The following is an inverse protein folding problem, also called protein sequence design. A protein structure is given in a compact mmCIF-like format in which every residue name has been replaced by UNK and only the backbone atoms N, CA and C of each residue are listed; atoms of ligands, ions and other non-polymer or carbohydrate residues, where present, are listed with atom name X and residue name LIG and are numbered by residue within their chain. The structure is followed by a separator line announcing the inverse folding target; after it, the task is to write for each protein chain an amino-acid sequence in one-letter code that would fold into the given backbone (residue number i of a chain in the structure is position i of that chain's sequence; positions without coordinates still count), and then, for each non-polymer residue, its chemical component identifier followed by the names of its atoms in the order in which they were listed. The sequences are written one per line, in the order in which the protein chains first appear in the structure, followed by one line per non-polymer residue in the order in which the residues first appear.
data_IF_960467478967
#
_entry.id   IF_960467478967
#
_cell.length_a   1.000
_cell.length_b   1.000
_cell.length_c   1.000
_cell.angle_alpha   90.00
_cell.angle_beta   90.00
_cell.angle_gamma   90.00
#
_symmetry.space_group_name_H-M   'P 1'
#
loop_
_entity.id
_entity.type
_entity.pdbx_description
1 polymer ?
#
# COMPACT_ATOMS: atom_id res chain seq x y z
N UNK A 1 -24.50 -16.71 -1.01
CA UNK A 1 -24.92 -16.11 0.41
C UNK A 1 -24.17 -14.93 1.00
N UNK A 2 -23.78 -14.03 1.39
CA UNK A 2 -22.99 -13.29 1.89
C UNK A 2 -22.43 -13.92 3.19
N UNK A 3 -21.06 -13.79 3.24
CA UNK A 3 -20.49 -14.25 4.13
C UNK A 3 -19.63 -13.00 4.96
N UNK A 4 -19.33 -13.81 6.73
CA UNK A 4 -18.46 -13.05 7.40
C UNK A 4 -17.17 -12.97 7.46
N UNK A 5 -16.38 -12.70 7.48
CA UNK A 5 -14.77 -13.00 7.31
C UNK A 5 -14.00 -11.94 8.51
N UNK A 6 -13.71 -12.52 9.56
CA UNK A 6 -13.16 -11.89 10.94
C UNK A 6 -11.68 -11.97 10.25
N UNK A 7 -11.18 -10.84 10.16
CA UNK A 7 -9.49 -10.25 10.10
C UNK A 7 -8.74 -11.06 11.50
N UNK A 8 -7.83 -11.92 11.22
CA UNK A 8 -6.95 -12.78 12.45
C UNK A 8 -6.00 -11.65 13.29
N UNK A 9 -5.86 -10.67 12.70
CA UNK A 9 -4.79 -9.43 13.72
C UNK A 9 -5.63 -8.47 14.42
N UNK A 10 -6.54 -7.68 13.60
CA UNK A 10 -7.65 -6.76 14.58
C UNK A 10 -8.45 -7.13 15.09
N UNK A 11 -9.25 -8.19 14.50
CA UNK A 11 -10.47 -8.43 14.78
C UNK A 11 -11.39 -8.31 14.58
N UNK A 12 -11.25 -7.54 13.07
CA UNK A 12 -12.41 -6.79 12.29
C UNK A 12 -13.12 -7.46 11.31
N UNK A 13 -14.73 -7.62 11.13
CA UNK A 13 -14.96 -8.37 10.72
C UNK A 13 -15.76 -7.55 9.24
N UNK A 14 -15.85 -8.44 7.84
CA UNK A 14 -16.03 -7.92 7.02
C UNK A 14 -16.89 -8.90 6.16
N UNK A 15 -17.43 -8.31 5.60
CA UNK A 15 -18.80 -8.55 4.36
C UNK A 15 -18.28 -8.93 3.30
N UNK A 16 -18.43 -10.07 3.20
CA UNK A 16 -17.83 -10.65 1.37
C UNK A 16 -19.46 -11.09 1.26
N UNK A 17 -19.98 -10.23 -0.32
CA UNK A 17 -21.01 -10.13 -0.71
C UNK A 17 -21.11 -10.46 -2.34
N UNK A 18 -21.27 -11.07 -2.69
CA UNK A 18 -20.99 -11.53 -3.99
C UNK A 18 -22.12 -11.38 -4.93
N UNK A 19 -23.18 -10.80 -3.66
CA UNK A 19 -24.44 -10.91 -4.77
C UNK A 19 -24.53 -9.46 -5.17
N UNK A 20 -23.69 -8.57 -4.64
CA UNK A 20 -23.28 -7.35 -4.63
C UNK A 20 -22.16 -6.93 -5.77
N UNK A 21 -21.98 -8.42 -6.38
CA UNK A 21 -20.45 -8.13 -6.90
C UNK A 21 -20.91 -7.51 -8.15
N UNK A 22 -20.26 -6.83 -8.64
CA UNK A 22 -19.59 -6.31 -10.01
C UNK A 22 -18.32 -7.80 -10.78
N UNK A 23 -18.27 -8.22 -11.26
CA UNK A 23 -17.47 -9.15 -11.70
C UNK A 23 -16.15 -7.88 -11.98
N UNK A 24 -14.48 -8.90 -11.88
CA UNK A 24 -13.23 -7.76 -11.67
C UNK A 24 -13.55 -6.83 -12.78
N UNK A 25 -14.29 -7.02 -13.99
CA UNK A 25 -14.28 -6.37 -15.62
C UNK A 25 -15.79 -5.70 -15.50
N UNK A 26 -16.64 -5.75 -14.20
CA UNK A 26 -17.49 -4.71 -13.85
C UNK A 26 -16.69 -3.57 -13.07
N UNK A 27 -15.63 -3.74 -13.38
CA UNK A 27 -15.08 -2.27 -12.25
C UNK A 27 -14.62 -1.32 -13.58
N UNK A 28 -15.65 -0.11 -14.09
CA UNK A 28 -15.48 0.99 -14.74
C UNK A 28 -14.71 1.53 -15.17
N UNK A 29 -13.51 1.74 -16.30
CA UNK A 29 -12.56 2.56 -16.12
C UNK A 29 -12.86 3.66 -15.17
N UNK A 30 -11.87 4.18 -14.29
CA UNK A 30 -11.84 5.39 -13.79
C UNK A 30 -10.48 6.16 -14.44
N UNK A 31 -10.98 6.47 -15.99
CA UNK A 31 -9.80 7.02 -16.48
C UNK A 31 -10.20 8.49 -15.99
N UNK A 32 -8.76 8.86 -15.40
CA UNK A 32 -8.12 10.19 -15.23
C UNK A 32 -7.93 10.69 -16.41
N UNK A 33 -8.34 11.93 -17.01
CA UNK A 33 -7.28 12.81 -18.36
C UNK A 33 -6.33 13.35 -17.51
N UNK A 34 -5.31 12.61 -18.01
CA UNK A 34 -3.64 13.14 -17.74
C UNK A 34 -3.62 14.84 -17.97
N UNK A 35 -3.36 15.38 -16.49
CA UNK A 35 -3.38 16.72 -16.64
C UNK A 35 -1.81 17.38 -17.58
N UNK A 36 -1.92 17.97 -18.55
CA UNK A 36 -0.50 18.27 -19.05
C UNK A 36 -0.47 19.60 -18.65
N UNK A 37 0.74 19.89 -18.11
CA UNK A 37 0.94 21.34 -17.37
C UNK A 37 2.47 21.32 -16.91
N UNK A 38 2.95 22.33 -16.03
CA UNK A 38 3.98 22.37 -14.77
C UNK A 38 3.78 21.02 -14.18
N UNK A 39 5.25 20.71 -14.13
CA UNK A 39 5.09 19.64 -12.75
C UNK A 39 6.75 19.84 -11.60
N UNK A 40 6.28 20.60 -10.64
CA UNK A 40 7.29 20.51 -10.19
C UNK A 40 8.53 19.76 -9.63
N UNK A 41 7.99 18.70 -9.83
CA UNK A 41 8.54 17.35 -9.57
C UNK A 41 9.62 16.73 -11.04
N UNK A 42 9.66 17.73 -11.89
CA UNK A 42 10.31 17.31 -13.00
C UNK A 42 11.70 17.59 -13.45
N UNK A 43 13.16 16.99 -13.73
CA UNK A 43 14.19 18.01 -14.08
C UNK A 43 14.38 19.22 -14.53
N UNK A 44 15.13 19.92 -13.96
CA UNK A 44 14.89 21.57 -14.33
C UNK A 44 13.74 22.17 -13.76
N UNK A 45 12.79 21.98 -12.63
CA UNK A 45 12.44 22.45 -11.89
C UNK A 45 12.60 22.33 -10.46
N UNK A 46 13.77 22.03 -9.76
CA UNK A 46 14.03 21.53 -8.47
C UNK A 46 14.13 22.82 -7.69
N UNK A 47 14.18 23.87 -8.07
CA UNK A 47 14.14 25.41 -7.48
C UNK A 47 11.99 25.62 -7.25
N UNK A 48 11.45 24.84 -7.52
CA UNK A 48 10.04 25.37 -7.43
C UNK A 48 9.75 24.33 -5.88
N UNK A 49 10.67 23.37 -5.58
CA UNK A 49 10.29 22.45 -4.11
C UNK A 49 10.97 22.95 -3.27
N UNK A 50 10.88 22.55 -2.12
CA UNK A 50 12.43 23.07 -1.03
C UNK A 50 13.42 22.23 -1.38
N UNK A 51 14.43 22.46 -0.67
CA UNK A 51 15.86 21.87 -1.05
C UNK A 51 15.86 20.51 -0.82
N UNK A 52 16.93 19.36 -1.36
CA UNK A 52 16.84 18.06 -0.77
C UNK A 52 17.15 17.72 0.15
N UNK A 53 16.49 16.98 1.07
CA UNK A 53 16.87 16.37 2.35
C UNK A 53 17.77 15.10 2.26
N UNK A 54 17.65 14.44 0.58
CA UNK A 54 18.03 13.19 0.07
C UNK A 54 18.34 13.24 -1.27
N UNK A 55 19.26 12.23 -1.72
CA UNK A 55 19.26 12.09 -3.08
C UNK A 55 20.07 10.95 -3.39
N UNK A 56 19.59 10.48 -4.43
CA UNK A 56 20.76 9.17 -5.38
C UNK A 56 20.62 10.20 -6.44
N UNK A 57 22.46 10.18 -6.85
CA UNK A 57 22.78 11.00 -7.94
C UNK A 57 24.05 10.59 -8.40
N UNK A 58 24.64 10.71 -9.54
CA UNK A 58 26.11 10.66 -9.84
C UNK A 58 26.84 11.41 -8.95
N UNK A 59 28.17 10.83 -8.35
CA UNK A 59 28.86 11.59 -7.45
C UNK A 59 29.88 12.83 -8.11
N UNK A 60 29.80 13.52 -7.92
CA UNK A 60 29.98 15.41 -7.88
C UNK A 60 29.05 16.13 -9.09
N UNK A 61 28.24 15.40 -8.87
CA UNK A 61 26.77 16.60 -9.16
C UNK A 61 26.51 17.54 -8.17
N UNK A 62 26.22 18.74 -8.41
CA UNK A 62 25.73 19.93 -7.50
C UNK A 62 24.34 19.39 -6.86
N UNK A 63 24.20 19.58 -5.34
CA UNK A 63 22.83 19.95 -4.60
C UNK A 63 21.43 20.56 -5.63
N UNK A 64 20.30 19.97 -5.67
CA UNK A 64 19.40 20.41 -6.17
C UNK A 64 19.58 21.00 -7.90
N UNK A 65 20.02 20.03 -8.42
CA UNK A 65 20.44 20.00 -9.88
C UNK A 65 19.88 19.27 -10.79
N UNK A 66 19.56 18.52 -11.83
CA UNK A 66 18.60 18.06 -12.76
C UNK A 66 19.24 16.07 -12.89
N UNK A 67 20.18 16.31 -12.38
CA UNK A 67 20.85 14.78 -12.29
C UNK A 67 20.78 13.59 -11.06
N UNK A 68 19.64 13.71 -10.61
CA UNK A 68 19.42 12.84 -9.76
C UNK A 68 18.46 11.37 -10.47
N UNK A 69 18.73 10.20 -9.51
CA UNK A 69 17.79 9.55 -10.19
C UNK A 69 16.82 9.11 -9.00
N UNK A 70 16.35 9.47 -7.78
CA UNK A 70 15.93 9.64 -6.63
C UNK A 70 16.01 10.67 -5.93
N UNK A 71 14.93 12.03 -5.21
CA UNK A 71 14.91 12.45 -4.92
C UNK A 71 14.16 12.73 -3.17
N UNK A 72 14.77 13.36 -2.52
CA UNK A 72 13.46 13.75 -1.03
C UNK A 72 13.41 15.01 -0.61
N UNK A 73 12.55 15.61 -0.85
CA UNK A 73 12.03 17.02 0.02
C UNK A 73 11.36 16.85 0.69
N UNK A 74 11.10 18.20 1.77
CA UNK A 74 10.06 18.17 2.39
C UNK A 74 9.53 18.63 1.58
N UNK A 75 7.89 18.19 2.76
CA UNK A 75 6.58 18.78 1.36
C UNK A 75 6.16 20.33 1.63
N UNK A 76 6.11 21.29 0.54
CA UNK A 76 5.84 22.26 0.29
C UNK A 76 5.10 23.02 1.71
N UNK A 77 3.97 21.95 1.70
CA UNK A 77 2.44 22.23 2.01
C UNK A 77 2.49 21.42 3.43
N UNK A 78 3.56 21.23 4.30
CA UNK A 78 3.45 20.10 5.32
C UNK A 78 2.04 20.36 6.02
N UNK A 79 1.82 19.10 6.42
CA UNK A 79 1.14 18.66 8.05
C UNK A 79 1.19 18.77 9.32
N UNK A 80 2.64 18.44 9.16
CA UNK A 80 3.33 18.81 10.50
C UNK A 80 4.46 19.46 10.46
N UNK A 81 5.49 20.22 11.25
CA UNK A 81 6.46 20.75 11.27
C UNK A 81 7.42 20.18 12.13
N UNK A 82 8.92 20.44 11.28
CA UNK A 82 9.67 19.80 12.47
C UNK A 82 10.50 20.90 13.72
N UNK A 83 9.97 22.26 13.51
CA UNK A 83 10.22 23.15 14.24
C UNK A 83 9.48 22.93 15.34
N UNK A 84 10.12 23.14 16.54
CA UNK A 84 9.71 23.88 18.10
C UNK A 84 9.10 22.48 18.67
N UNK A 85 8.43 22.97 19.67
CA UNK A 85 8.38 21.98 20.86
C UNK A 85 6.77 21.37 20.56
N UNK A 86 6.85 20.15 20.93
CA UNK A 86 5.55 19.50 21.37
C UNK A 86 4.51 19.99 22.24
N UNK A 87 4.67 20.87 23.51
CA UNK A 87 4.04 21.78 23.96
C UNK A 87 2.94 20.92 24.73
N UNK A 88 2.94 19.61 25.26
CA UNK A 88 1.66 18.87 25.86
C UNK A 88 0.78 19.35 26.74
N UNK A 89 0.25 19.98 26.38
CA UNK A 89 -0.99 20.44 27.88
C UNK A 89 -2.77 20.31 27.25
N UNK A 90 -3.37 20.23 29.16
CA UNK A 90 -4.64 19.98 28.51
C UNK A 90 -5.55 21.21 28.87
N UNK A 91 -7.11 21.53 28.02
CA UNK A 91 -7.44 22.03 28.14
C UNK A 91 -9.47 21.57 28.11
N UNK A 92 -9.21 21.86 29.94
CA UNK A 92 -10.37 20.89 30.58
C UNK A 92 -10.02 19.55 30.48
N UNK A 93 -10.56 18.73 29.97
CA UNK A 93 -10.58 17.41 29.78
C UNK A 93 -9.92 16.95 27.94
N UNK A 94 -9.74 17.78 27.48
CA UNK A 94 -9.05 17.92 26.05
C UNK A 94 -7.52 18.02 25.97
N UNK A 95 -6.86 16.69 25.59
CA UNK A 95 -5.53 17.09 25.16
C UNK A 95 -5.29 18.02 24.14
N UNK A 96 -4.03 18.44 24.24
CA UNK A 96 -3.55 19.17 23.10
C UNK A 96 -2.06 19.17 22.93
N UNK A 97 -1.48 19.02 21.74
CA UNK A 97 -0.04 19.56 21.50
C UNK A 97 0.44 20.46 20.21
N UNK A 98 1.27 21.08 19.95
CA UNK A 98 1.95 21.27 19.10
C UNK A 98 1.80 20.67 17.81
N UNK A 99 1.56 20.82 16.50
CA UNK A 99 1.53 19.95 15.30
C UNK A 99 3.00 19.28 14.65
N UNK A 100 4.15 19.33 15.93
CA UNK A 100 5.57 19.03 15.36
C UNK A 100 5.47 17.53 15.10
N UNK A 101 6.59 17.41 13.68
CA UNK A 101 6.32 16.37 12.73
C UNK A 101 7.38 16.76 11.63
N UNK A 102 7.65 15.54 10.42
CA UNK A 102 7.81 15.65 9.12
C UNK A 102 7.28 15.31 8.77
N UNK A 103 7.22 15.51 7.45
CA UNK A 103 6.46 15.50 5.85
C UNK A 103 7.54 15.28 5.03
N UNK A 104 7.32 14.69 4.20
CA UNK A 104 9.14 14.31 3.17
C UNK A 104 8.24 13.88 2.06
N UNK A 105 8.74 14.41 0.86
CA UNK A 105 8.19 13.79 -0.36
C UNK A 105 9.15 12.70 -1.07
N UNK A 106 9.48 11.59 -1.32
CA UNK A 106 10.12 11.05 -1.87
C UNK A 106 9.67 10.63 -4.03
N UNK A 107 10.55 11.68 -4.54
CA UNK A 107 10.55 11.33 -5.58
C UNK A 107 10.86 10.22 -6.72
N UNK A 108 10.49 9.07 -7.05
CA UNK A 108 10.96 8.01 -7.81
C UNK A 108 11.49 7.92 -8.98
N UNK A 109 11.45 8.47 -9.37
CA UNK A 109 12.41 9.09 -11.40
C UNK A 109 11.93 10.03 -11.12
N UNK A 110 12.98 10.64 -12.48
CA UNK A 110 13.10 11.70 -12.90
C UNK A 110 11.98 11.65 -14.18
N UNK A 111 11.66 10.45 -14.92
CA UNK A 111 10.81 10.19 -15.80
C UNK A 111 9.16 10.58 -15.07
N UNK A 112 8.19 11.55 -15.89
CA UNK A 112 7.14 11.69 -15.44
C UNK A 112 5.93 11.17 -15.78
N UNK A 113 6.72 10.12 -16.88
CA UNK A 113 5.43 9.48 -17.43
C UNK A 113 5.58 7.96 -16.93
N UNK A 114 6.35 7.65 -16.57
CA UNK A 114 6.90 6.24 -16.24
C UNK A 114 5.96 5.69 -14.85
N UNK A 115 4.83 5.11 -14.35
CA UNK A 115 4.31 4.49 -13.22
C UNK A 115 5.54 3.57 -12.65
N UNK A 116 5.22 3.67 -11.70
CA UNK A 116 6.11 2.44 -10.52
C UNK A 116 6.21 0.93 -10.51
N UNK A 117 4.90 0.84 -11.52
CA UNK A 117 5.03 -0.76 -11.56
C UNK A 117 5.63 -1.01 -13.17
N UNK A 118 6.23 -0.18 -13.68
CA UNK A 118 6.83 0.19 -15.00
C UNK A 118 8.33 0.24 -15.22
N UNK A 119 8.74 0.72 -13.42
CA UNK A 119 9.93 1.15 -13.18
C UNK A 119 11.20 0.03 -13.50
N UNK A 120 12.36 -0.24 -13.85
CA UNK A 120 13.38 -1.34 -13.79
C UNK A 120 13.10 -1.56 -12.16
N UNK A 121 13.56 -2.87 -11.84
CA UNK A 121 13.53 -3.61 -10.32
C UNK A 121 14.32 -2.66 -10.04
N UNK A 122 15.89 -2.24 -10.50
CA UNK A 122 16.90 -2.00 -9.43
C UNK A 122 16.62 -0.42 -9.25
N UNK A 123 15.69 0.58 -10.39
CA UNK A 123 15.20 1.83 -9.84
C UNK A 123 14.47 1.75 -8.59
N UNK A 124 13.42 0.58 -8.27
CA UNK A 124 12.58 0.01 -7.27
C UNK A 124 13.33 -0.07 -6.22
N UNK A 125 14.45 -0.58 -6.43
CA UNK A 125 15.28 -0.63 -5.11
C UNK A 125 15.48 0.39 -4.61
N UNK A 126 16.45 1.28 -5.42
CA UNK A 126 16.92 2.94 -4.90
C UNK A 126 15.73 3.07 -4.26
N UNK A 127 14.46 3.25 -4.98
CA UNK A 127 13.22 4.36 -3.75
C UNK A 127 13.34 3.79 -2.84
N UNK A 128 13.98 1.77 -2.22
CA UNK A 128 13.13 1.17 -0.93
C UNK A 128 14.39 1.87 -0.55
N UNK A 129 15.43 1.80 -1.16
CA UNK A 129 16.45 2.27 0.07
C UNK A 129 16.58 4.00 0.32
N UNK A 130 16.04 4.71 -0.48
CA UNK A 130 16.04 5.67 -0.10
C UNK A 130 14.59 6.08 0.91
N UNK A 131 13.65 5.28 1.11
CA UNK A 131 12.83 5.46 2.22
C UNK A 131 13.82 4.72 3.10
N UNK A 132 14.03 3.71 3.42
CA UNK A 132 14.96 3.29 4.52
C UNK A 132 15.51 3.88 5.18
N UNK A 133 16.68 4.70 4.15
CA UNK A 133 17.55 5.81 5.02
C UNK A 133 16.89 7.23 5.62
N UNK A 134 15.71 7.40 5.30
CA UNK A 134 15.19 8.31 5.44
C UNK A 134 13.95 7.85 6.59
N UNK A 135 13.68 7.05 6.99
CA UNK A 135 13.11 6.69 8.09
C UNK A 135 14.08 6.57 8.84
N UNK A 136 15.45 5.75 8.71
CA UNK A 136 16.52 5.77 9.82
C UNK A 136 16.38 7.20 10.21
N UNK A 137 16.88 8.32 9.50
CA UNK A 137 17.44 9.24 10.00
C UNK A 137 16.00 10.64 10.54
N UNK A 138 14.89 9.81 10.36
CA UNK A 138 13.55 10.79 10.98
C UNK A 138 13.70 9.97 12.41
N UNK A 139 13.91 8.92 12.56
CA UNK A 139 13.89 7.95 13.60
C UNK A 139 14.88 8.40 14.74
N UNK A 140 15.92 9.29 14.01
CA UNK A 140 16.63 9.83 15.41
C UNK A 140 16.20 10.67 15.74
N UNK A 141 15.10 11.56 15.53
CA UNK A 141 14.05 12.73 16.55
C UNK A 141 13.45 12.03 17.39
N UNK A 142 14.08 12.00 18.60
CA UNK A 142 13.46 11.13 19.64
C UNK A 142 11.97 12.44 20.13
N UNK A 143 11.53 12.98 19.24
CA UNK A 143 9.64 13.81 19.40
C UNK A 143 9.16 12.69 18.66
N UNK A 144 9.64 11.61 17.64
CA UNK A 144 8.74 11.21 16.84
C UNK A 144 8.28 9.84 17.36
N UNK A 145 7.01 9.21 16.84
CA UNK A 145 6.55 8.06 17.76
C UNK A 145 6.23 6.64 16.31
N UNK A 146 6.40 7.12 15.13
CA UNK A 146 5.78 6.62 14.19
C UNK A 146 6.09 7.27 12.65
N UNK A 147 6.45 6.87 11.45
CA UNK A 147 7.06 7.38 10.69
C UNK A 147 6.25 6.38 9.36
N UNK A 148 5.21 6.86 9.06
CA UNK A 148 4.12 6.47 7.93
C UNK A 148 4.63 6.51 6.50
N UNK A 149 5.27 5.62 5.73
CA UNK A 149 4.82 5.67 4.32
C UNK A 149 4.40 5.40 3.45
N UNK A 150 3.60 6.21 2.71
CA UNK A 150 2.71 5.65 1.29
C UNK A 150 2.81 6.04 0.07
N UNK A 151 1.72 5.50 -0.73
CA UNK A 151 1.69 6.24 -1.75
C UNK A 151 0.13 6.45 -2.09
N UNK A 152 0.21 7.34 -2.67
CA UNK A 152 -1.54 8.04 -3.45
C UNK A 152 -1.01 7.58 -4.79
N UNK A 153 -1.66 7.02 -6.15
CA UNK A 153 -1.43 7.32 -7.15
C UNK A 153 -3.25 7.22 -7.61
N UNK A 154 -3.12 8.29 -9.04
CA UNK A 154 -3.96 8.29 -9.14
C UNK A 154 -5.14 9.85 -8.46
N UNK A 155 -5.49 10.12 -8.97
CA UNK A 155 -6.57 11.05 -8.24
C UNK A 155 -7.78 10.54 -7.45
N UNK A 156 -8.17 10.07 -8.12
CA UNK A 156 -9.06 9.25 -6.75
C UNK A 156 -8.73 8.19 -5.48
N UNK A 157 -7.96 8.07 -6.21
CA UNK A 157 -6.56 7.62 -4.47
C UNK A 157 -5.89 9.08 -3.93
N UNK A 158 -6.24 10.14 -3.79
CA UNK A 158 -5.69 11.61 -3.21
C UNK A 158 -4.92 11.73 -3.85
N UNK A 159 -4.20 11.49 -5.18
CA UNK A 159 -3.16 11.85 -5.56
C UNK A 159 -2.98 13.24 -6.14
N UNK A 160 -2.24 14.60 -5.76
CA UNK A 160 -2.63 15.37 -6.19
C UNK A 160 -1.80 15.92 -7.24
N UNK A 161 -0.43 15.37 -7.68
CA UNK A 161 0.36 15.25 -8.58
C UNK A 161 0.72 13.80 -9.50
N UNK A 162 0.59 13.62 -10.62
CA UNK A 162 0.48 12.87 -11.25
C UNK A 162 1.96 12.22 -11.43
N UNK A 163 3.30 12.88 -11.54
CA UNK A 163 4.55 12.53 -11.41
C UNK A 163 4.76 11.24 -10.23
N UNK A 164 5.56 10.31 -10.56
CA UNK A 164 5.39 9.53 -9.48
C UNK A 164 6.03 9.64 -7.70
N UNK A 165 5.20 9.63 -6.87
CA UNK A 165 5.92 10.05 -5.59
C UNK A 165 5.16 9.45 -4.39
N UNK A 166 5.96 9.25 -3.73
CA UNK A 166 6.23 8.33 -2.04
C UNK A 166 6.15 9.58 -0.99
N UNK A 167 5.16 9.33 0.09
CA UNK A 167 5.22 10.54 1.21
C UNK A 167 5.84 9.44 2.14
N UNK A 168 6.66 10.28 3.31
CA UNK A 168 6.81 10.07 4.78
C UNK A 168 6.23 10.98 5.97
N UNK A 169 5.50 10.53 6.56
CA UNK A 169 4.76 11.71 7.55
C UNK A 169 5.33 11.04 8.94
N UNK A 170 6.43 11.97 9.51
CA UNK A 170 6.80 11.55 11.08
C UNK A 170 5.96 12.08 12.21
N UNK A 171 5.28 11.26 13.10
CA UNK A 171 4.45 11.61 13.88
C UNK A 171 5.00 11.58 15.49
N UNK A 172 4.50 12.41 16.51
CA UNK A 172 4.95 12.34 17.88
C UNK A 172 4.15 11.35 18.57
N UNK A 173 2.74 11.30 17.85
CA UNK A 173 2.17 9.82 18.72
C UNK A 173 1.56 8.20 17.17
N UNK A 174 1.79 7.40 18.03
CA UNK A 174 1.73 5.92 17.38
C UNK A 174 0.56 6.31 16.89
N UNK A 175 -0.56 6.32 15.69
CA UNK A 175 -1.67 6.54 15.18
C UNK A 175 -2.51 5.17 15.60
N UNK A 176 -3.69 5.44 15.55
CA UNK A 176 -4.87 4.14 16.06
C UNK A 176 -4.78 3.15 16.12
N UNK A 177 -4.86 2.64 14.47
CA UNK A 177 -4.93 1.95 13.96
C UNK A 177 -3.20 0.77 14.32
N UNK A 178 -2.37 1.60 14.19
CA UNK A 178 -1.03 0.57 14.14
C UNK A 178 -0.95 0.48 15.47
N UNK A 179 -1.50 1.25 16.69
CA UNK A 179 -1.80 0.29 18.38
C UNK A 179 -2.98 -0.92 18.10
N UNK A 180 -4.02 -0.76 17.33
CA UNK A 180 -5.07 -1.62 17.32
C UNK A 180 -4.47 -3.17 16.67
N UNK A 181 -3.70 -2.88 15.70
CA UNK A 181 -2.53 -4.07 14.88
C UNK A 181 -1.74 -5.00 15.85
N UNK A 182 -0.82 -3.68 16.44
CA UNK A 182 0.42 -3.92 17.40
C UNK A 182 -0.06 -4.88 18.43
N UNK A 183 -1.56 -3.99 18.87
CA UNK A 183 -1.85 -5.00 19.86
C UNK A 183 -3.00 -6.51 19.89
N UNK A 184 -2.94 -6.72 18.50
CA UNK A 184 -3.34 -8.05 18.00
C UNK A 184 -2.57 -9.09 17.68
N UNK A 185 -1.26 -8.29 16.88
CA UNK A 185 -0.19 -9.09 17.06
C UNK A 185 0.24 -9.52 18.40
N UNK A 186 0.40 -8.80 19.64
CA UNK A 186 0.63 -9.27 20.99
C UNK A 186 -0.13 -10.36 21.32
N UNK A 187 -1.39 -9.94 21.62
CA UNK A 187 -2.44 -10.82 21.88
C UNK A 187 -2.29 -12.48 21.23
N UNK A 188 -1.93 -12.15 19.91
CA UNK A 188 -1.63 -13.60 19.58
C UNK A 188 -0.44 -14.10 20.05
N UNK A 189 0.92 -13.29 20.20
CA UNK A 189 1.83 -14.14 20.55
C UNK A 189 2.02 -14.08 22.31
N UNK A 190 1.29 -13.84 22.90
CA UNK A 190 0.97 -14.14 24.13
C UNK A 190 0.51 -15.64 24.63
N UNK A 191 -0.79 -15.75 23.49
CA UNK A 191 -1.56 -16.93 23.41
C UNK A 191 -0.80 -18.21 23.05
N UNK A 192 -0.28 -17.78 21.86
CA UNK A 192 0.92 -19.03 21.12
C UNK A 192 2.43 -18.79 20.93
N UNK A 193 3.48 -17.87 21.16
CA UNK A 193 4.58 -17.58 21.53
C UNK A 193 4.72 -17.71 19.92
N UNK A 194 4.28 -17.55 19.32
CA UNK A 194 4.75 -17.00 17.83
C UNK A 194 3.77 -15.90 17.17
N UNK A 195 4.89 -15.29 15.76
CA UNK A 195 3.95 -13.98 15.02
C UNK A 195 2.44 -14.93 14.33
N UNK A 196 1.48 -13.71 14.15
CA UNK A 196 0.83 -14.09 13.81
C UNK A 196 0.70 -14.41 12.27
N UNK A 197 1.46 -13.12 11.67
CA UNK A 197 1.93 -12.94 10.21
C UNK A 197 2.34 -13.84 9.54
N UNK A 198 3.48 -14.95 10.80
CA UNK A 198 4.28 -16.08 10.11
C UNK A 198 3.20 -17.19 10.37
N UNK A 199 2.33 -17.09 10.95
CA UNK A 199 1.58 -18.33 11.30
C UNK A 199 0.42 -17.86 9.51
N UNK A 200 -0.08 -16.78 9.03
CA UNK A 200 -0.29 -15.89 7.89
C UNK A 200 0.30 -16.68 7.00
N UNK A 201 1.84 -16.13 6.78
CA UNK A 201 2.49 -16.89 5.65
C UNK A 201 2.92 -18.48 5.81
N UNK A 202 2.61 -19.18 6.94
CA UNK A 202 2.87 -20.78 6.64
C UNK A 202 1.54 -21.17 5.75
N UNK A 203 0.48 -20.24 6.62
CA UNK A 203 -0.82 -20.68 6.29
C UNK A 203 -1.45 -20.85 4.79
N UNK A 204 -1.04 -19.57 4.22
CA UNK A 204 -1.17 -19.32 2.56
C UNK A 204 -0.50 -19.78 1.78
N UNK A 205 0.72 -19.98 2.26
CA UNK A 205 2.08 -20.52 1.52
C UNK A 205 1.27 -22.88 1.35
N UNK A 206 0.72 -23.04 2.72
CA UNK A 206 0.32 -24.58 2.46
C UNK A 206 -1.30 -24.73 1.53
N UNK A 207 -1.93 -23.23 1.59
CA UNK A 207 -3.19 -23.35 0.92
C UNK A 207 -3.18 -23.58 -0.76
N UNK A 208 -2.23 -21.94 -0.99
CA UNK A 208 -1.79 -21.66 -2.05
C UNK A 208 -3.01 -20.53 -2.81
N UNK A 209 -4.72 -20.81 -1.97
CA UNK A 209 -5.93 -20.15 -2.84
C UNK A 209 -5.61 -18.62 -3.08
N UNK A 210 -5.11 -17.80 -2.04
CA UNK A 210 -5.16 -16.34 -2.22
C UNK A 210 -3.66 -15.84 -2.57
N UNK A 211 -3.18 -16.72 -2.94
CA UNK A 211 -1.45 -16.46 -3.43
C UNK A 211 -1.64 -15.55 -4.78
N UNK A 212 -1.26 -14.34 -4.93
CA UNK A 212 -1.10 -13.58 -6.14
C UNK A 212 0.19 -13.91 -6.82
N UNK A 213 1.54 -13.32 -6.34
CA UNK A 213 2.99 -14.08 -6.65
C UNK A 213 3.67 -14.05 -5.41
N UNK A 214 4.95 -14.59 -5.87
CA UNK A 214 5.76 -15.10 -4.38
C UNK A 214 7.43 -15.25 -5.14
N UNK A 215 8.19 -15.07 -4.23
CA UNK A 215 9.72 -15.46 -4.64
C UNK A 215 10.33 -16.00 -3.55
N UNK A 216 11.77 -16.35 -3.19
CA UNK A 216 12.12 -16.53 -2.17
C UNK A 216 11.66 -15.75 -0.96
N UNK A 217 11.59 -15.10 -0.58
CA UNK A 217 11.69 -14.08 0.78
C UNK A 217 10.25 -13.43 0.67
N UNK A 218 9.27 -13.14 -0.42
CA UNK A 218 8.11 -12.42 -0.16
C UNK A 218 7.28 -13.87 -0.55
N UNK A 219 5.94 -13.30 -0.21
CA UNK A 219 4.41 -13.59 -0.34
C UNK A 219 3.71 -12.23 -0.52
N UNK A 220 3.06 -12.16 -1.56
CA UNK A 220 2.04 -11.54 -2.14
C UNK A 220 0.56 -12.42 -1.61
N UNK A 221 -0.21 -11.79 -1.50
CA UNK A 221 -1.39 -12.53 -0.87
C UNK A 221 -2.97 -11.39 -1.04
N UNK A 222 -4.34 -11.86 -1.26
CA UNK A 222 -5.15 -11.06 -0.82
C UNK A 222 -5.77 -11.44 0.47
N UNK A 223 -5.43 -10.98 1.30
CA UNK A 223 -6.00 -11.49 3.17
C UNK A 223 -7.13 -11.62 3.02
N UNK A 224 -7.30 -12.97 3.77
CA UNK A 224 -7.96 -13.78 4.13
C UNK A 224 -9.62 -12.75 4.63
N UNK A 225 -9.76 -11.43 5.09
CA UNK A 225 -11.21 -10.55 5.17
C UNK A 225 -10.32 -9.59 4.52
N UNK A 226 -9.95 -8.73 3.39
CA UNK A 226 -9.93 -7.86 2.29
C UNK A 226 -11.01 -6.46 2.37
N UNK A 227 -10.36 -5.28 3.12
CA UNK A 227 -11.59 -4.55 3.21
C UNK A 227 -11.90 -3.99 1.86
N UNK A 228 -11.16 -4.18 0.83
CA UNK A 228 -11.56 -3.22 -0.58
C UNK A 228 -11.59 -4.73 -1.10
N UNK A 229 -11.95 -4.55 -2.74
CA UNK A 229 -11.58 -5.85 -3.82
C UNK A 229 -10.06 -5.75 -4.19
N UNK A 230 -9.42 -6.75 -4.10
CA UNK A 230 -7.99 -6.81 -4.67
C UNK A 230 -7.24 -6.34 -3.64
N UNK A 231 -7.53 -5.80 -2.54
CA UNK A 231 -6.34 -5.54 -1.69
C UNK A 231 -5.44 -6.43 -0.82
N UNK A 232 -4.07 -5.95 -1.55
CA UNK A 232 -2.95 -7.58 -1.89
C UNK A 232 -2.01 -6.97 -0.66
N UNK A 233 -1.47 -8.15 -0.04
CA UNK A 233 -0.29 -7.60 1.18
C UNK A 233 0.67 -8.28 0.57
N UNK A 234 1.77 -7.69 0.88
CA UNK A 234 2.96 -8.12 0.54
C UNK A 234 3.90 -8.60 1.59
N UNK A 235 4.24 -9.64 2.28
CA UNK A 235 4.63 -9.70 3.37
C UNK A 235 5.98 -10.75 3.52
N UNK A 236 7.24 -10.49 3.81
CA UNK A 236 8.92 -11.33 3.80
C UNK A 236 7.81 -12.52 4.92
N UNK A 237 8.97 -13.34 4.16
CA UNK A 237 8.87 -14.75 4.86
C UNK A 237 9.61 -15.24 5.69
N UNK A 238 10.58 -14.27 6.32
CA UNK A 238 11.25 -14.40 7.60
C UNK A 238 10.93 -12.98 8.56
N UNK A 239 10.57 -14.02 9.67
CA UNK A 239 10.30 -12.77 10.63
C UNK A 239 10.93 -11.21 11.05
N UNK A 240 10.24 -10.22 9.98
CA UNK A 240 11.17 -8.81 10.34
C UNK A 240 10.09 -7.90 10.93
N UNK A 241 9.70 -7.32 12.42
CA UNK A 241 9.62 -6.21 12.84
C UNK A 241 9.66 -5.17 12.41
N UNK A 242 10.27 -4.33 11.69
CA UNK A 242 10.71 -3.53 11.18
C UNK A 242 11.19 -2.93 9.92
N UNK A 243 10.73 -2.38 8.90
CA UNK A 243 11.13 -2.21 7.51
C UNK A 243 12.91 -2.03 7.36
N UNK A 244 13.04 -0.55 8.08
CA UNK A 244 14.09 -0.04 8.11
C UNK A 244 15.66 -0.87 8.57
N UNK A 245 15.36 -1.89 9.43
CA UNK A 245 16.27 -3.17 9.86
C UNK A 245 16.37 -4.39 8.60
N UNK A 246 15.74 -4.06 7.04
CA UNK A 246 15.68 -4.80 6.06
C UNK A 246 17.23 -4.37 5.92
N UNK A 247 18.17 -5.49 5.35
CA UNK A 247 19.18 -5.56 4.66
C UNK A 247 19.27 -5.47 2.89
N UNK A 248 19.86 -5.21 2.14
CA UNK A 248 20.07 -4.80 0.81
C UNK A 248 19.42 -6.08 -0.11
N UNK A 249 19.68 -7.40 0.69
CA UNK A 249 19.36 -8.52 -0.67
C UNK A 249 18.08 -8.45 -0.19
N UNK A 250 17.43 -8.29 1.29
CA UNK A 250 15.49 -8.36 1.21
C UNK A 250 14.94 -7.56 0.55
N UNK A 251 15.17 -6.31 0.13
CA UNK A 251 15.19 -5.23 -0.42
C UNK A 251 14.98 -5.51 -1.83
N UNK A 252 15.82 -5.66 -2.16
CA UNK A 252 15.97 -6.43 -3.78
C UNK A 252 14.75 -7.19 -4.49
N UNK A 253 14.69 -8.34 -3.08
CA UNK A 253 13.49 -9.72 -3.03
C UNK A 253 12.22 -8.49 -3.09
N UNK A 254 12.20 -7.67 -2.40
CA UNK A 254 10.92 -6.90 -2.20
C UNK A 254 10.58 -6.22 -3.40
N UNK A 255 11.21 -5.36 -3.84
CA UNK A 255 11.50 -4.56 -5.07
C UNK A 255 10.97 -5.29 -6.72
N UNK A 256 11.41 -6.77 -6.43
CA UNK A 256 10.82 -7.89 -7.33
C UNK A 256 9.24 -8.11 -7.15
N UNK A 257 9.08 -8.73 -5.95
CA UNK A 257 7.91 -8.54 -5.74
C UNK A 257 6.50 -7.73 -5.62
N UNK A 258 6.95 -6.53 -4.99
CA UNK A 258 6.39 -5.43 -5.13
C UNK A 258 6.27 -5.08 -6.29
N UNK A 259 6.68 -4.81 -7.36
CA UNK A 259 6.85 -4.41 -9.04
C UNK A 259 5.61 -5.74 -10.00
N UNK A 260 6.06 -6.91 -9.45
CA UNK A 260 5.12 -8.11 -9.97
C UNK A 260 3.49 -7.86 -9.40
N UNK A 261 3.34 -7.75 -8.10
CA UNK A 261 2.16 -7.28 -7.67
C UNK A 261 1.62 -6.23 -8.05
N UNK A 262 2.36 -5.10 -8.01
CA UNK A 262 1.70 -3.80 -8.79
C UNK A 262 1.03 -3.99 -10.21
N UNK A 263 1.96 -4.68 -11.16
CA UNK A 263 1.81 -5.41 -12.57
C UNK A 263 0.84 -5.79 -13.08
N UNK A 264 0.35 -7.08 -12.15
CA UNK A 264 -1.13 -7.82 -11.84
C UNK A 264 -1.98 -7.00 -12.09
N UNK A 265 -1.84 -6.36 -10.63
CA UNK A 265 -3.02 -5.31 -10.38
C UNK A 265 -3.47 -4.27 -11.75
N UNK A 266 -2.29 -3.90 -11.99
CA UNK A 266 -2.50 -3.02 -13.52
C UNK A 266 -2.90 -3.24 -14.72
N UNK A 267 -2.58 -4.38 -14.98
CA UNK A 267 -2.95 -5.49 -16.56
C UNK A 267 -4.49 -6.28 -15.76
N UNK A 268 -4.66 -6.62 -14.88
CA UNK A 268 -5.69 -7.19 -14.45
C UNK A 268 -6.76 -6.31 -14.65
N UNK A 269 -6.75 -4.98 -13.81
CA UNK A 269 -7.58 -3.99 -13.67
C UNK A 269 -7.83 -3.06 -14.19
N UNK A 270 -6.85 -2.40 -15.45
CA UNK A 270 -6.74 -1.70 -16.18
C UNK A 270 -6.28 -0.21 -15.42
N UNK A 271 -5.02 -0.60 -14.99
CA UNK A 271 -4.77 0.84 -14.56
C UNK A 271 -5.85 1.51 -13.33
N UNK A 272 -5.56 0.72 -12.27
CA UNK A 272 -6.44 1.45 -11.27
C UNK A 272 -5.97 2.66 -10.59
N UNK A 273 -6.38 3.83 -9.91
CA UNK A 273 -5.35 4.30 -9.07
C UNK A 273 -5.76 3.12 -7.43
N UNK A 274 -4.96 3.62 -6.72
CA UNK A 274 -4.20 2.92 -5.41
C UNK A 274 -3.55 3.88 -4.53
N UNK A 275 -3.96 2.92 -3.58
CA UNK A 275 -2.71 3.68 -2.14
C UNK A 275 -2.18 2.50 -1.82
N UNK A 276 -0.93 2.91 -1.58
CA UNK A 276 -0.22 1.16 -0.82
C UNK A 276 0.62 2.15 0.29
N UNK A 277 0.72 1.55 1.55
CA UNK A 277 0.70 1.96 2.92
C UNK A 277 1.77 0.53 3.24
N UNK A 278 3.03 1.04 4.09
CA UNK A 278 3.95 0.74 4.78
C UNK A 278 3.22 0.36 6.05
N UNK A 279 3.34 -1.06 6.40
CA UNK A 279 3.16 -1.07 7.94
C UNK A 279 4.94 -1.54 8.80
N UNK A 280 4.83 -1.01 9.91
CA UNK A 280 6.44 -1.02 10.30
C UNK A 280 6.14 -0.86 11.72
N UNK A 281 6.79 -1.09 12.48
CA UNK A 281 6.99 -1.09 13.89
C UNK A 281 6.89 0.86 14.26
N UNK A 282 6.54 1.31 15.33
CA UNK A 282 6.39 2.21 16.29
C UNK A 282 8.43 2.63 16.31
N UNK A 283 8.66 3.73 16.11
CA UNK A 283 10.17 4.19 16.27
C UNK A 283 9.98 4.95 18.38
N UNK A 284 10.95 5.04 18.86
CA UNK A 284 11.41 5.60 19.53
C UNK A 284 10.54 4.95 20.98
N UNK A 285 11.33 4.79 21.79
CA UNK A 285 10.36 4.18 23.22
C UNK A 285 9.33 3.08 23.34
N UNK A 286 9.03 2.45 22.20
CA UNK A 286 8.31 1.37 22.23
C UNK A 286 8.90 0.26 22.76
N UNK A 287 8.48 -0.34 23.75
CA UNK A 287 8.99 -1.42 23.81
C UNK A 287 9.37 -2.47 23.86
N UNK A 288 8.73 -3.53 23.01
CA UNK A 288 8.84 -4.77 22.22
C UNK A 288 7.74 -4.86 21.00
N UNK A 289 8.68 -5.28 19.98
CA UNK A 289 8.08 -5.88 18.99
C UNK A 289 8.31 -6.44 18.28
N UNK A 290 8.78 -7.62 18.88
CA UNK A 290 9.32 -8.96 18.37
C UNK A 290 8.14 -9.90 18.16
N UNK A 291 6.67 -9.18 18.23
CA UNK A 291 5.35 -9.88 18.17
C UNK A 291 4.98 -9.48 16.92
N UNK A 292 5.33 -8.12 16.40
CA UNK A 292 5.11 -7.27 15.01
C UNK A 292 5.93 -8.32 13.88
N UNK A 293 5.73 -7.50 12.28
CA UNK A 293 6.37 -8.17 11.50
C UNK A 293 5.53 -7.09 10.14
N UNK A 294 6.76 -5.99 9.93
CA UNK A 294 6.29 -5.61 9.11
C UNK A 294 5.56 -6.08 7.31
N UNK A 295 4.90 -5.40 6.65
CA UNK A 295 4.24 -5.54 5.12
C UNK A 295 3.81 -4.18 4.66
N UNK A 296 3.27 -4.52 3.57
CA UNK A 296 2.74 -3.56 2.45
C UNK A 296 1.62 -4.23 2.04
N UNK A 297 0.81 -3.38 2.63
CA UNK A 297 -0.41 -3.34 1.99
C UNK A 297 -0.99 -2.38 0.79
N UNK A 298 -1.60 -3.02 -0.34
CA UNK A 298 -1.86 -2.38 -2.10
C UNK A 298 -3.23 -2.51 -1.46
N UNK A 299 -4.04 -0.94 -2.05
CA UNK A 299 -5.15 -1.11 -2.23
C UNK A 299 -6.17 -0.23 -3.41
N UNK A 300 -6.40 -1.28 -4.31
CA UNK A 300 -6.89 -0.23 -5.57
C UNK A 300 -8.00 0.03 -5.19
N UNK A 301 -8.47 1.48 -5.64
CA UNK A 301 -9.44 2.35 -5.36
C UNK A 301 -10.70 1.86 -6.45
N UNK A 302 -11.01 0.94 -6.04
CA UNK A 302 -12.58 0.06 -6.83
C UNK A 302 -13.92 0.65 -6.34
N UNK A 303 -13.68 0.29 -5.25
CA UNK A 303 -15.33 0.88 -4.53
C UNK A 303 -14.77 2.31 -3.66
N UNK A 304 -16.01 2.96 -3.18
CA UNK A 304 -16.63 4.30 -2.05
C UNK A 304 -16.60 3.75 -1.12
N UNK A 305 -15.82 3.86 -0.07
CA UNK A 305 -16.53 4.13 1.35
C UNK A 305 -17.63 4.66 2.19
N UNK A 306 -18.31 4.32 2.52
CA UNK A 306 -19.95 5.36 3.00
C UNK A 306 -20.02 4.93 3.97
N UNK A 307 -21.39 5.54 4.32
CA UNK A 307 -21.87 5.88 5.98
C UNK A 307 -22.11 4.68 6.68
N UNK A 308 -22.30 3.51 6.08
CA UNK A 308 -21.99 2.12 6.72
C UNK A 308 -20.57 1.78 7.08
N UNK A 309 -19.62 1.41 6.21
CA UNK A 309 -18.06 1.45 6.74
C UNK A 309 -17.96 2.34 7.84
N UNK A 310 -18.43 4.06 7.59
CA UNK A 310 -17.63 5.07 8.62
C UNK A 310 -18.57 4.78 9.92
N UNK A 311 -19.72 4.33 9.82
CA UNK A 311 -20.41 4.45 11.06
C UNK A 311 -20.49 3.38 11.71
N UNK A 312 -19.92 2.13 11.05
CA UNK A 312 -19.61 0.77 12.01
C UNK A 312 -18.74 0.01 11.85
N UNK A 313 -17.47 0.83 11.26
CA UNK A 313 -16.09 0.02 11.23
C UNK A 313 -16.39 -1.33 10.18
N UNK A 314 -17.30 -2.27 9.59
CA UNK A 314 -17.66 -2.99 8.88
C UNK A 314 -17.17 -2.95 7.74
N UNK A 315 -16.59 -3.78 6.68
CA UNK A 315 -16.53 -2.95 5.25
C UNK A 315 -17.58 -3.96 4.59
N UNK A 316 -17.81 -3.65 3.39
CA UNK A 316 -18.48 -4.26 2.30
C UNK A 316 -17.64 -5.04 0.86
N UNK A 317 -17.40 -5.88 1.32
CA UNK A 317 -16.31 -6.58 0.07
C UNK A 317 -17.03 -7.14 -0.84
N UNK A 318 -17.15 -6.62 -2.32
CA UNK A 318 -18.56 -7.96 -3.29
C UNK A 318 -17.38 -9.20 -4.10
N UNK A 319 -16.00 -8.65 -3.79
CA UNK A 319 -14.83 -9.32 -4.41
C UNK A 319 -14.53 -10.94 -3.56
N UNK A 320 -14.87 -11.97 -3.27
CA UNK A 320 -13.81 -12.91 -2.76
C UNK A 320 -12.51 -12.89 -3.25
N UNK A 321 -11.46 -12.97 -2.23
CA UNK A 321 -10.09 -12.88 -2.01
C UNK A 321 -9.66 -14.18 -2.60
N UNK A 322 -9.82 -15.12 -2.51
CA UNK A 322 -9.27 -16.01 -3.52
C UNK A 322 -10.00 -15.99 -5.10
N UNK A 323 -11.22 -15.98 -5.44
CA UNK A 323 -11.12 -14.93 -6.62
C UNK A 323 -10.71 -13.90 -7.55
N UNK A 324 -9.98 -13.04 -6.33
CA UNK A 324 -9.55 -11.61 -6.31
C UNK A 324 -7.94 -12.10 -7.09
N UNK A 325 -7.34 -13.08 -6.34
CA UNK A 325 -6.00 -14.10 -6.28
C UNK A 325 -6.00 -15.01 -7.63
N UNK A 326 -6.82 -15.48 -8.11
CA UNK A 326 -7.16 -16.63 -8.87
C UNK A 326 -7.25 -15.79 -10.46
N UNK A 327 -8.24 -14.24 -10.09
CA UNK A 327 -8.02 -13.18 -11.68
C UNK A 327 -6.84 -12.57 -11.47
N UNK A 328 -6.00 -12.18 -10.70
CA UNK A 328 -4.78 -11.78 -10.58
C UNK A 328 -3.49 -12.89 -10.84
N UNK A 329 -3.71 -13.75 -11.14
CA UNK A 329 -2.62 -14.83 -11.38
C UNK A 329 -3.10 -15.35 -12.99
N UNK A 330 -3.93 -14.55 -13.08
CA UNK A 330 -4.23 -15.11 -15.03
C UNK A 330 -3.40 -14.58 -16.11
N UNK A 331 -3.00 -12.96 -15.11
CA UNK A 331 -2.34 -12.31 -15.74
C UNK A 331 -0.66 -12.25 -16.02
N UNK A 332 -0.80 -12.65 -17.24
CA UNK A 332 1.51 -12.58 -16.97
C UNK A 332 2.22 -11.38 -17.48
N UNK A 333 2.71 -10.86 -16.66
CA UNK A 333 3.49 -9.07 -16.67
C UNK A 333 4.45 -9.32 -17.41
N UNK A 334 4.92 -10.59 -17.77
CA UNK A 334 6.35 -10.55 -19.13
C UNK A 334 5.84 -10.38 -20.65
N UNK A 335 4.29 -11.32 -20.71
CA UNK A 335 3.85 -11.02 -21.97
C UNK A 335 3.12 -9.75 -21.91
N UNK A 336 2.86 -8.97 -21.42
CA UNK A 336 1.93 -7.44 -21.90
C UNK A 336 0.44 -7.55 -21.77
N UNK A 337 0.27 -9.56 -22.16
CA UNK A 337 -1.22 -9.47 -22.78
C UNK A 337 -1.95 -10.09 -21.32
N UNK A 338 -3.03 -8.79 -20.95
CA UNK A 338 -3.91 -9.07 -20.24
C UNK A 338 -5.11 -10.06 -21.34
N UNK A 339 -5.40 -10.80 -20.89
CA UNK A 339 -6.62 -12.25 -21.98
C UNK A 339 -7.63 -11.32 -21.75
N UNK A 340 -8.18 -10.42 -22.65
CA UNK A 340 -9.35 -9.77 -22.39
C UNK A 340 -10.72 -10.40 -23.16
N UNK A 341 -10.21 -12.48 -22.88
CA UNK A 341 -11.22 -12.43 -23.82
C UNK A 341 -12.62 -13.10 -23.18
N UNK A 342 -13.25 -12.37 -23.38
CA UNK A 342 -14.79 -12.84 -23.08
C UNK A 342 -15.11 -14.18 -23.05
N UNK A 343 -15.08 -14.64 -22.20
CA UNK A 343 -15.66 -15.83 -22.73
C UNK A 343 -17.16 -16.03 -22.33
N UNK A 344 -18.13 -15.63 -23.85
CA UNK A 344 -19.30 -16.07 -24.14
C UNK A 344 -19.72 -17.21 -23.22
N UNK A 345 -20.68 -16.75 -22.54
CA UNK A 345 -21.29 -18.38 -22.15
C UNK A 345 -22.31 -18.79 -23.42
N UNK A 346 -21.78 -20.25 -23.52
CA UNK A 346 -22.50 -20.59 -24.48
C UNK A 346 -24.25 -20.67 -24.08
N UNK A 347 -25.29 -20.12 -25.20
CA UNK A 347 -26.48 -20.23 -25.61
C UNK A 347 -26.74 -21.92 -25.51
N UNK A 348 -27.22 -22.28 -23.96
CA UNK A 348 -27.74 -23.44 -24.06
C UNK A 348 -29.06 -23.45 -24.35
N UNK A 349 -29.48 -23.71 -25.48
CA UNK A 349 -31.09 -24.05 -25.98
C UNK A 349 -32.00 -24.43 -24.94
N UNK A 350 -32.75 -24.26 -24.29
CA UNK A 350 -34.11 -24.48 -23.86
C UNK A 350 -34.88 -24.46 -24.38
N UNK A 351 -36.11 -25.80 -24.40
CA UNK A 351 -37.04 -25.72 -25.22
C UNK A 351 -38.44 -24.80 -25.11
N UNK A 352 -38.58 -24.77 -26.02
CA UNK A 352 -40.03 -23.76 -25.89
C UNK A 352 -40.95 -24.10 -25.52
N UNK A 353 -41.57 -24.00 -24.21
CA UNK A 353 -43.17 -24.60 -23.52
C UNK A 353 -44.39 -23.88 -24.34
N UNK A 354 -45.16 -24.53 -25.34
CA UNK A 354 -46.34 -24.07 -25.82
C UNK A 354 -47.64 -23.75 -24.51
N UNK A 355 -47.84 -22.88 -24.71
CA UNK A 355 -48.71 -22.01 -23.54
C UNK A 355 -50.33 -22.96 -24.52
N UNK A 356 -51.48 -23.28 -24.20
CA UNK A 356 -52.64 -23.98 -24.45
C UNK A 356 -53.19 -22.67 -24.70
N UNK A 357 -54.88 -22.70 -25.42
CA UNK A 357 -55.46 -21.70 -25.29
C UNK A 357 -56.83 -22.01 -24.36
N UNK A 358 -57.39 -20.34 -24.49
CA UNK A 358 -58.82 -20.56 -23.42
C UNK A 358 -58.39 -20.05 -22.07
#
# INVERSE_FOLDING_TARGET
MPELRRDPIVGRWVIISTERGKRPSDFGQIVSARKTGFCPFCPGNESKTPPEVYVVRQPGTLPDTADWQVRVVSNKFPALQIEGNLDRRAEGIYDKMNGVGAHEVLIETPDHETEFSQLPTAQILLVLQAMRVRMIDLSQDRRFRYIQVFKNHGEAAGASLEHGHIQLIATPIVPRRVVEEINGCQFHFELKERCIFCDIVEQEASIEKRIVCQNSEFLSIEPFAPRFPFETWVIPKRHESTFEASPDDLLEAFAGVMKESLQRINLALNKPPYNFVLHTSPCNDWKDTRHYHWHLEIMPKLTKVAGFEWGTGLYINPTPPEAAAAFLREVDPANGNGSGNGVQPGASDAPVSEKPPA
#
